data_IF_602229130779
#
_entry.id   IF_602229130779
#
_cell.length_a   1.000
_cell.length_b   1.000
_cell.length_c   1.000
_cell.angle_alpha   90.00
_cell.angle_beta   90.00
_cell.angle_gamma   90.00
#
_symmetry.space_group_name_H-M   'P 1'
#
loop_
_entity.id
_entity.type
_entity.pdbx_description
1 polymer ?
#
# COMPACT_ATOMS: atom_id res chain seq x y z
N UNK A 1 3.59 0.06 -22.95
CA UNK A 1 4.17 -0.62 -21.65
C UNK A 1 4.04 0.35 -20.55
N UNK A 2 3.07 -0.13 -19.32
CA UNK A 2 2.98 1.19 -18.30
C UNK A 2 4.48 1.08 -17.68
N UNK A 3 4.73 2.29 -17.17
CA UNK A 3 5.95 2.40 -16.66
C UNK A 3 6.12 2.32 -15.44
N UNK A 4 5.13 2.25 -14.47
CA UNK A 4 4.72 2.43 -13.55
C UNK A 4 4.61 1.18 -12.46
N UNK A 5 4.64 1.30 -11.46
CA UNK A 5 5.34 0.09 -10.22
C UNK A 5 6.17 -0.63 -10.91
N UNK A 6 7.40 0.11 -10.69
CA UNK A 6 9.39 -0.49 -11.15
C UNK A 6 9.39 -0.85 -10.25
N UNK A 7 8.90 -0.91 -8.84
CA UNK A 7 9.36 -1.94 -7.71
C UNK A 7 8.58 -2.11 -6.76
N UNK A 8 8.23 -3.42 -6.30
CA UNK A 8 7.07 -3.40 -5.22
C UNK A 8 8.35 -4.17 -3.88
N UNK A 9 8.46 -3.51 -2.95
CA UNK A 9 9.23 -4.80 -1.68
C UNK A 9 7.51 -4.66 -1.01
N UNK A 10 7.57 -5.89 -0.42
CA UNK A 10 6.58 -6.10 0.52
C UNK A 10 7.07 -7.22 1.60
N UNK A 11 7.16 -6.95 3.15
CA UNK A 11 7.33 -7.49 4.06
C UNK A 11 6.36 -8.09 4.90
N UNK A 12 6.64 -8.88 5.42
CA UNK A 12 5.84 -9.44 6.51
C UNK A 12 6.39 -10.02 7.86
N UNK A 13 5.56 -10.33 8.58
CA UNK A 13 5.79 -11.04 10.24
C UNK A 13 4.87 -11.20 10.62
N UNK A 14 5.23 -12.43 11.39
CA UNK A 14 4.01 -13.19 11.89
C UNK A 14 4.44 -14.34 12.44
N UNK A 15 3.74 -14.71 13.15
CA UNK A 15 3.85 -16.44 14.19
C UNK A 15 4.04 -17.18 13.66
N UNK A 16 4.17 -18.42 13.44
CA UNK A 16 3.76 -19.48 12.55
C UNK A 16 4.47 -20.99 13.83
N UNK A 17 3.51 -21.98 13.56
CA UNK A 17 3.77 -23.23 13.86
C UNK A 17 3.51 -24.45 12.72
N UNK A 18 4.58 -25.76 12.87
CA UNK A 18 4.41 -26.76 12.09
C UNK A 18 3.01 -26.78 12.02
N UNK A 19 2.78 -27.54 10.77
CA UNK A 19 1.31 -28.27 10.35
C UNK A 19 1.60 -30.07 11.05
N UNK A 20 0.54 -30.37 11.25
CA UNK A 20 0.34 -31.04 11.34
C UNK A 20 1.05 -32.46 9.96
N UNK A 21 1.31 -33.78 9.85
CA UNK A 21 1.51 -34.05 8.76
C UNK A 21 0.35 -34.42 7.92
N UNK A 22 0.66 -33.95 6.43
CA UNK A 22 -0.37 -33.83 5.28
C UNK A 22 -1.04 -32.86 5.36
N UNK A 23 -1.10 -31.92 5.93
CA UNK A 23 -1.72 -30.68 6.20
C UNK A 23 -1.41 -29.43 5.97
N UNK A 24 -2.15 -28.83 5.42
CA UNK A 24 -1.76 -26.96 5.14
C UNK A 24 -2.16 -26.47 6.27
N UNK A 25 -0.94 -25.34 6.65
CA UNK A 25 -1.38 -24.19 7.64
C UNK A 25 -1.94 -23.10 6.52
N UNK A 26 -2.82 -22.21 6.93
CA UNK A 26 -3.03 -20.73 6.70
C UNK A 26 -2.33 -19.76 7.20
N UNK A 27 -1.09 -19.46 6.82
CA UNK A 27 0.16 -17.77 6.98
C UNK A 27 -1.21 -16.64 7.45
N UNK A 28 -1.00 -15.90 8.91
CA UNK A 28 -2.01 -15.04 8.95
C UNK A 28 -1.82 -13.75 8.48
N UNK A 29 -1.20 -13.77 7.04
CA UNK A 29 -0.55 -12.68 6.01
C UNK A 29 -1.48 -11.72 6.41
N UNK A 30 -1.35 -10.15 6.06
CA UNK A 30 -2.24 -9.08 5.83
C UNK A 30 -1.09 -8.05 5.08
N UNK A 31 -2.53 -7.06 4.29
CA UNK A 31 -1.35 -6.62 3.19
C UNK A 31 -2.39 -5.49 3.02
N UNK A 32 -2.14 -4.17 2.27
CA UNK A 32 -2.68 -3.36 2.23
C UNK A 32 -2.81 -3.02 0.04
N UNK A 33 -3.96 -2.64 -0.33
CA UNK A 33 -4.25 -2.26 -2.04
C UNK A 33 -4.66 -0.84 -2.18
N UNK A 34 -3.37 -0.15 -3.24
CA UNK A 34 -4.34 1.24 -3.22
C UNK A 34 -4.92 1.08 -4.44
N UNK A 35 -5.76 2.18 -4.06
CA UNK A 35 -6.83 2.07 -6.16
C UNK A 35 -6.40 3.05 -6.62
N UNK A 36 -5.71 3.80 -6.58
CA UNK A 36 -5.17 5.12 -7.16
C UNK A 36 -6.27 4.98 -8.45
N UNK A 37 -6.99 6.34 -8.96
CA UNK A 37 -7.29 6.50 -9.97
C UNK A 37 -6.07 6.76 -10.79
N UNK A 38 -6.01 6.10 -12.28
CA UNK A 38 -5.14 6.61 -13.07
C UNK A 38 -5.57 5.78 -14.34
N UNK A 39 -5.03 6.61 -15.44
CA UNK A 39 -5.52 6.07 -16.91
C UNK A 39 -4.92 5.11 -17.15
N UNK A 40 -5.33 4.15 -18.42
CA UNK A 40 -4.68 2.92 -18.99
C UNK A 40 -3.03 3.11 -18.84
N UNK A 41 -2.71 4.44 -18.96
CA UNK A 41 -1.16 4.76 -18.98
C UNK A 41 -0.20 4.62 -17.83
N UNK A 42 -1.17 4.58 -16.97
CA UNK A 42 -0.42 4.67 -14.97
C UNK A 42 -0.35 6.50 -15.22
N UNK A 43 -0.65 7.20 -15.68
CA UNK A 43 -0.81 9.09 -15.24
C UNK A 43 -1.99 9.04 -14.78
N UNK A 44 -2.05 9.97 -13.92
CA UNK A 44 -2.99 11.29 -13.26
C UNK A 44 -2.77 12.82 -13.76
N UNK A 45 -3.90 13.36 -14.19
CA UNK A 45 -3.59 14.83 -13.99
C UNK A 45 -2.86 15.58 -13.10
N UNK A 46 -1.45 16.03 -13.47
CA UNK A 46 -0.57 16.79 -12.79
C UNK A 46 -0.63 17.78 -11.51
N UNK A 47 -0.21 17.92 -10.53
CA UNK A 47 -0.36 18.25 -9.38
C UNK A 47 -2.14 18.49 -8.56
N UNK A 48 -3.43 17.26 -9.00
CA UNK A 48 -4.30 17.65 -9.11
C UNK A 48 -4.52 16.71 -7.79
N UNK A 49 -5.07 17.48 -6.72
CA UNK A 49 -5.56 15.90 -5.44
C UNK A 49 -6.27 15.18 -5.50
N UNK A 50 -6.00 13.52 -5.50
CA UNK A 50 -6.90 12.37 -5.65
C UNK A 50 -7.10 11.80 -4.50
N UNK A 51 -8.34 11.36 -4.09
CA UNK A 51 -8.82 10.40 -2.90
C UNK A 51 -8.46 8.68 -3.34
N UNK A 52 -7.03 8.23 -2.78
CA UNK A 52 -6.80 7.15 -2.93
C UNK A 52 -7.85 6.14 -2.00
N UNK A 53 -8.13 5.12 -2.24
CA UNK A 53 -8.81 4.30 -1.42
C UNK A 53 -7.52 3.10 -1.22
N UNK A 54 -7.45 2.45 0.47
CA UNK A 54 -6.66 1.96 0.88
C UNK A 54 -7.32 0.92 1.38
N UNK A 55 -7.81 -0.34 0.85
CA UNK A 55 -8.02 -2.00 0.96
C UNK A 55 -7.22 -2.91 2.18
N UNK A 56 -7.24 -3.21 3.06
CA UNK A 56 -6.90 -4.00 3.79
C UNK A 56 -7.49 -5.25 3.41
N UNK A 57 -6.40 -6.43 3.18
CA UNK A 57 -7.04 -7.48 2.52
C UNK A 57 -5.59 -8.47 3.70
N UNK A 58 -6.44 -9.70 4.14
CA UNK A 58 -6.07 -10.97 5.02
C UNK A 58 -7.23 -10.74 6.34
N UNK A 59 -6.01 -11.25 7.39
CA UNK A 59 -6.46 -11.23 8.63
C UNK A 59 -6.84 -9.92 9.59
N UNK A 60 -6.43 -9.04 9.21
CA UNK A 60 -6.41 -7.48 9.33
C UNK A 60 -7.28 -6.79 8.78
N UNK A 61 -8.09 -7.73 7.97
CA UNK A 61 -9.52 -6.75 7.46
C UNK A 61 -10.50 -6.71 8.19
N UNK A 62 -11.18 -5.46 8.26
CA UNK A 62 -12.57 -4.94 8.71
C UNK A 62 -12.66 -5.44 10.42
N UNK A 63 -12.66 -6.32 11.39
CA UNK A 63 -12.97 -6.12 12.78
C UNK A 63 -11.23 -6.23 13.08
N UNK A 64 -10.51 -6.96 12.16
CA UNK A 64 -9.30 -7.53 12.46
C UNK A 64 -7.94 -6.65 12.55
N UNK A 65 -9.03 -5.35 12.06
CA UNK A 65 -7.63 -4.14 11.81
C UNK A 65 -6.88 -3.57 12.92
N UNK A 66 -5.79 -3.48 13.47
CA UNK A 66 -5.46 -3.18 14.93
C UNK A 66 -5.01 -1.29 14.68
N UNK A 67 -3.78 -1.55 13.54
CA UNK A 67 -3.88 -0.08 12.20
C UNK A 67 -3.44 -0.11 11.56
N UNK A 68 -3.67 1.04 10.57
CA UNK A 68 -3.07 1.18 9.42
C UNK A 68 -2.16 2.64 9.25
N UNK A 69 -1.09 2.45 8.50
CA UNK A 69 -0.16 3.71 8.25
C UNK A 69 -0.31 3.64 7.04
N UNK A 70 -0.18 4.71 6.23
CA UNK A 70 0.15 5.12 4.94
C UNK A 70 0.98 6.46 4.84
N UNK A 71 1.90 6.45 4.08
CA UNK A 71 2.83 7.48 3.66
C UNK A 71 2.77 7.26 1.94
N UNK A 72 3.23 8.12 1.91
CA UNK A 72 3.64 9.18 0.36
C UNK A 72 5.02 9.07 0.17
N UNK A 73 5.90 9.29 -0.67
CA UNK A 73 6.99 9.29 -1.49
C UNK A 73 7.17 10.30 -2.59
N UNK A 74 7.28 11.70 -3.01
CA UNK A 74 7.80 12.06 -3.99
C UNK A 74 9.31 12.13 -4.73
N UNK A 75 10.00 11.62 -3.51
CA UNK A 75 12.01 11.52 -4.46
C UNK A 75 12.16 10.07 -4.25
N UNK A 76 11.17 8.99 -4.92
CA UNK A 76 12.10 7.21 -4.46
C UNK A 76 11.84 6.80 -3.72
N UNK A 77 11.01 7.33 -2.24
CA UNK A 77 11.43 7.03 -1.38
C UNK A 77 12.02 6.76 -0.54
N UNK A 78 13.11 8.09 -0.44
CA UNK A 78 14.14 8.67 0.07
C UNK A 78 13.60 9.39 1.13
N UNK A 79 12.55 9.98 1.45
CA UNK A 79 11.40 10.70 2.39
C UNK A 79 9.91 9.95 2.24
N UNK A 80 9.80 9.83 3.52
CA UNK A 80 8.24 10.10 3.48
C UNK A 80 7.03 10.37 4.73
N UNK A 81 6.19 10.93 4.16
CA UNK A 81 5.24 11.81 4.44
C UNK A 81 3.90 11.07 4.78
N UNK A 82 3.58 10.86 6.14
CA UNK A 82 2.54 10.29 6.60
C UNK A 82 1.46 10.87 6.14
N UNK A 83 0.45 10.27 5.41
CA UNK A 83 -0.67 10.57 4.97
C UNK A 83 -2.59 9.90 6.56
N UNK A 84 -2.82 11.04 6.31
CA UNK A 84 -4.32 10.85 7.61
C UNK A 84 -4.88 9.73 6.14
N UNK A 85 -5.17 8.62 6.72
CA UNK A 85 -6.22 8.26 6.31
C UNK A 85 -8.10 7.97 7.04
N UNK A 86 -8.70 8.45 6.17
CA UNK A 86 -9.72 9.06 6.25
C UNK A 86 -11.08 7.87 5.49
N UNK A 87 -12.10 7.56 6.34
CA UNK A 87 -12.99 6.68 5.47
C UNK A 87 -12.14 5.81 4.59
N UNK A 88 -11.14 4.84 4.93
CA UNK A 88 -10.82 4.30 4.00
C UNK A 88 -9.93 4.49 2.47
N UNK A 89 -9.62 6.30 3.00
CA UNK A 89 -9.21 6.57 2.23
C UNK A 89 -7.96 7.60 2.28
N UNK A 90 -7.25 7.75 1.33
CA UNK A 90 -5.72 8.58 2.05
C UNK A 90 -5.72 9.77 0.58
N UNK A 91 -5.80 10.97 0.98
CA UNK A 91 -5.74 12.58 0.32
C UNK A 91 -4.34 12.31 -0.24
N UNK A 92 -4.01 12.80 -1.99
CA UNK A 92 -2.83 12.36 -2.17
C UNK A 92 -2.65 13.18 -3.41
N UNK A 93 -1.40 14.37 -3.37
CA UNK A 93 -1.06 15.22 -4.43
C UNK A 93 -0.56 14.39 -5.52
N UNK A 94 -1.08 14.39 -6.52
CA UNK A 94 -0.56 13.85 -7.48
C UNK A 94 0.91 14.41 -8.22
N UNK A 95 1.80 13.77 -8.63
CA UNK A 95 3.10 14.25 -8.97
C UNK A 95 3.04 15.12 -10.00
N UNK A 96 4.43 16.07 -10.30
CA UNK A 96 4.16 17.16 -11.36
C UNK A 96 4.46 16.17 -12.65
N UNK A 97 4.14 16.85 -13.99
CA UNK A 97 4.28 16.38 -14.95
C UNK A 97 5.76 15.54 -15.26
N UNK A 98 5.47 13.66 -15.86
CA UNK A 98 7.09 13.55 -15.41
C UNK A 98 7.41 12.74 -14.61
N UNK A 99 6.98 13.16 -13.12
CA UNK A 99 7.77 12.63 -11.87
C UNK A 99 6.45 11.72 -11.37
N UNK A 100 6.90 10.80 -10.49
CA UNK A 100 6.10 9.62 -10.25
C UNK A 100 5.82 9.70 -8.53
N UNK A 101 5.58 9.29 -8.09
CA UNK A 101 5.08 9.28 -6.46
C UNK A 101 5.21 7.50 -5.96
N UNK A 102 5.58 7.41 -4.88
CA UNK A 102 5.81 5.77 -3.79
C UNK A 102 4.80 5.78 -2.53
N UNK A 103 3.96 4.82 -2.34
CA UNK A 103 3.25 4.83 -1.63
C UNK A 103 3.16 3.83 -0.80
N UNK A 104 3.66 3.69 0.02
CA UNK A 104 3.66 2.68 1.28
C UNK A 104 2.50 2.60 2.67
N UNK A 105 2.63 1.44 2.61
CA UNK A 105 1.29 1.10 3.82
C UNK A 105 2.00 0.30 5.05
N UNK A 106 1.66 0.36 6.08
CA UNK A 106 1.93 -0.70 7.23
C UNK A 106 0.57 -1.30 8.19
N UNK A 107 0.47 -2.24 7.84
CA UNK A 107 -0.86 -3.36 8.46
C UNK A 107 -0.42 -3.61 10.13
N UNK A 108 -1.49 -3.59 10.92
CA UNK A 108 -0.94 -4.46 11.86
C UNK A 108 -2.29 -4.99 12.67
N UNK A 109 -2.44 -5.67 12.63
CA UNK A 109 -3.59 -6.75 12.90
C UNK A 109 -3.64 -7.03 14.60
N UNK A 110 -4.90 -7.33 15.16
CA UNK A 110 -5.09 -7.41 16.65
C UNK A 110 -3.97 -8.77 17.13
N UNK A 111 -3.56 -9.23 17.03
CA UNK A 111 -2.81 -10.50 17.37
C UNK A 111 -0.82 -9.74 17.25
N UNK A 112 -1.17 -8.75 16.68
CA UNK A 112 0.22 -8.33 16.91
C UNK A 112 1.30 -8.64 15.65
N UNK A 113 0.72 -9.40 13.85
CA UNK A 113 1.20 -9.39 12.71
C UNK A 113 1.09 -8.43 11.98
N UNK A 114 2.20 -7.94 11.12
CA UNK A 114 2.58 -6.95 10.59
C UNK A 114 2.81 -7.37 8.69
N UNK A 115 2.29 -6.61 7.91
CA UNK A 115 2.67 -6.58 7.01
C UNK A 115 2.72 -4.92 6.46
N UNK A 116 3.55 -5.16 5.32
CA UNK A 116 4.13 -3.57 4.67
C UNK A 116 4.03 -3.73 3.37
N UNK A 117 4.08 -2.80 2.68
CA UNK A 117 4.04 -3.02 1.00
C UNK A 117 4.40 -1.60 1.09
N UNK A 118 5.32 -1.28 -0.26
CA UNK A 118 5.79 -0.54 -0.77
C UNK A 118 5.80 -0.12 -1.91
N UNK A 119 5.15 0.24 -3.03
CA UNK A 119 4.96 0.96 -4.76
C UNK A 119 5.99 1.27 -4.59
N UNK A 120 6.87 1.86 -5.55
CA UNK A 120 7.58 2.47 -6.07
C UNK A 120 7.30 2.67 -7.47
N UNK A 121 6.94 3.82 -8.19
CA UNK A 121 6.80 4.77 -9.34
C UNK A 121 4.70 4.24 -9.28
N UNK A 122 4.32 4.19 -8.49
CA UNK A 122 2.98 4.13 -8.02
C UNK A 122 2.13 4.13 -9.54
N UNK A 123 2.19 5.62 -9.74
CA UNK A 123 2.12 6.55 -11.15
C UNK A 123 2.64 7.64 -11.45
N UNK A 124 2.19 8.08 -12.48
CA UNK A 124 2.83 9.14 -12.95
C UNK A 124 2.22 10.39 -13.23
N UNK A 125 2.78 11.89 -13.12
CA UNK A 125 1.98 13.11 -13.47
C UNK A 125 1.89 13.09 -14.83
N UNK A 126 0.66 13.40 -15.58
CA UNK A 126 0.67 14.18 -16.92
C UNK A 126 -0.03 15.24 -17.07
#
# INVERSE_FOLDING_TARGET
>A
MSKAASRIDAEWTFRSKRAAEGKLAKLPVSTARFGAKVGLDSTAPAGRTQSVPVTVQGPAAGKGLKSLSVHVSYDAGKSWKKLTVAKGEVSVKNPAKGKSLALRAKVTDKKGNTGSVTVYDAYFGK
#
